data_IF_637989489010
#
_entry.id   IF_637989489010
#
_cell.length_a   1.000
_cell.length_b   1.000
_cell.length_c   1.000
_cell.angle_alpha   90.00
_cell.angle_beta   90.00
_cell.angle_gamma   90.00
#
_symmetry.space_group_name_H-M   'P 1'
#
loop_
_entity.id
_entity.type
_entity.pdbx_description
1 polymer ?
#
# COMPACT_ATOMS: atom_id res chain seq x y z
N UNK A 1 36.29 23.07 -2.04
CA UNK A 1 36.39 22.16 -2.87
C UNK A 1 35.80 21.25 -1.57
N UNK A 2 34.83 20.86 -1.42
CA UNK A 2 33.63 20.19 -0.45
C UNK A 2 32.40 20.27 -0.76
N UNK A 3 31.99 18.81 -1.57
CA UNK A 3 31.07 18.60 -1.97
C UNK A 3 31.06 16.76 -2.12
N UNK A 4 31.05 16.86 -0.70
CA UNK A 4 30.70 15.01 -0.60
C UNK A 4 29.98 14.88 0.38
N UNK A 5 28.97 14.72 0.57
CA UNK A 5 27.66 14.47 1.19
C UNK A 5 26.42 13.90 0.85
N UNK A 6 26.05 14.71 -0.36
CA UNK A 6 24.35 14.69 -0.30
C UNK A 6 23.65 13.47 -1.14
N UNK A 7 24.28 12.47 -1.49
CA UNK A 7 23.62 11.43 -2.27
C UNK A 7 22.66 10.42 -1.78
N UNK A 8 23.01 10.26 -0.41
CA UNK A 8 22.36 9.61 0.23
C UNK A 8 21.04 9.86 0.90
N UNK A 9 20.94 10.77 1.63
CA UNK A 9 19.55 11.26 2.42
C UNK A 9 18.77 11.63 1.17
N UNK A 10 18.99 12.34 -0.12
CA UNK A 10 18.12 12.92 -0.85
C UNK A 10 17.43 11.48 -2.18
N UNK A 11 17.75 10.37 -1.63
CA UNK A 11 17.38 9.16 -2.21
C UNK A 11 16.32 8.30 -0.92
N UNK A 12 16.81 8.32 0.30
CA UNK A 12 15.54 7.82 1.15
C UNK A 12 14.56 9.20 1.63
N UNK A 13 14.88 10.26 1.45
CA UNK A 13 13.61 11.16 1.55
C UNK A 13 12.87 11.10 0.30
N UNK A 14 13.86 11.00 -1.04
CA UNK A 14 12.52 10.64 -2.45
C UNK A 14 11.63 9.56 -2.22
N UNK A 15 12.58 8.22 -1.56
CA UNK A 15 11.37 7.24 -1.33
C UNK A 15 10.32 7.16 -0.46
N UNK A 16 10.42 7.79 0.49
CA UNK A 16 9.84 8.44 2.07
C UNK A 16 8.62 9.31 1.48
N UNK A 17 8.83 10.58 0.21
CA UNK A 17 7.86 11.25 -0.69
C UNK A 17 7.05 10.26 -1.23
N UNK A 18 7.74 9.55 -2.43
CA UNK A 18 6.48 8.67 -3.31
C UNK A 18 6.09 8.13 -2.44
N UNK A 19 6.37 7.23 -1.37
CA UNK A 19 5.26 6.24 -0.63
C UNK A 19 4.12 6.79 0.19
N UNK A 20 4.67 8.46 0.68
CA UNK A 20 3.73 9.05 1.17
C UNK A 20 2.81 9.57 0.22
N UNK A 21 2.92 10.00 -1.18
CA UNK A 21 2.20 10.24 -2.07
C UNK A 21 1.28 9.01 -2.41
N UNK A 22 1.58 7.88 -2.71
CA UNK A 22 0.70 6.76 -3.14
C UNK A 22 0.07 6.24 -1.87
N UNK A 23 0.48 6.03 -0.77
CA UNK A 23 -0.34 5.86 0.70
C UNK A 23 -1.63 6.84 0.63
N UNK A 24 -0.95 8.05 0.33
CA UNK A 24 -2.41 9.31 0.58
C UNK A 24 -3.42 8.93 -0.59
N UNK A 25 -2.69 8.81 -1.92
CA UNK A 25 -3.79 8.31 -2.57
C UNK A 25 -4.67 7.04 -2.20
N UNK A 26 -4.61 6.08 -1.71
CA UNK A 26 -4.91 4.74 -2.13
C UNK A 26 -5.64 4.87 -0.96
N UNK A 27 -5.09 5.48 0.46
CA UNK A 27 -6.34 5.73 1.30
C UNK A 27 -7.40 6.99 0.96
N UNK A 28 -7.25 8.08 0.28
CA UNK A 28 -8.33 8.76 -0.65
C UNK A 28 -9.53 8.13 -1.27
N UNK A 29 -8.72 7.20 -1.75
CA UNK A 29 -10.09 6.56 -2.52
C UNK A 29 -10.92 5.39 -1.74
N UNK A 30 -10.57 5.38 -0.51
CA UNK A 30 -11.01 4.58 0.24
C UNK A 30 -12.40 4.80 1.04
N UNK A 31 -13.44 4.56 1.07
CA UNK A 31 -14.27 5.07 2.23
C UNK A 31 -14.26 5.15 4.07
N UNK A 32 -13.38 4.33 3.84
CA UNK A 32 -12.78 4.41 5.60
C UNK A 32 -11.57 5.40 5.75
N UNK A 33 -10.92 5.95 4.59
CA UNK A 33 -9.47 6.39 4.59
C UNK A 33 -8.59 5.58 5.26
N UNK A 34 -8.71 4.05 5.87
CA UNK A 34 -7.70 3.63 6.82
C UNK A 34 -7.66 2.12 6.35
N UNK A 35 -6.48 1.26 6.37
CA UNK A 35 -6.68 0.30 6.34
C UNK A 35 -7.24 -0.52 7.47
N UNK A 36 -7.55 -1.58 6.43
CA UNK A 36 -8.93 -2.44 6.84
C UNK A 36 -7.84 -3.70 7.90
N UNK A 37 -6.92 -3.92 7.86
CA UNK A 37 -6.06 -4.47 8.31
C UNK A 37 -4.69 -4.83 7.71
N UNK A 38 -3.58 -5.46 9.10
CA UNK A 38 -2.49 -5.94 8.82
C UNK A 38 -1.90 -6.33 7.15
N UNK A 39 -2.41 -7.59 6.61
CA UNK A 39 -2.60 -7.91 5.88
C UNK A 39 -2.35 -7.12 4.06
N UNK A 40 -3.60 -6.25 4.24
CA UNK A 40 -3.57 -5.10 2.84
C UNK A 40 -2.49 -3.90 3.16
N UNK A 41 -2.73 -3.60 4.51
CA UNK A 41 -1.37 -2.75 4.73
C UNK A 41 0.14 -3.11 4.01
N UNK A 42 0.51 -4.79 4.20
CA UNK A 42 1.45 -5.12 3.82
C UNK A 42 1.63 -5.28 2.52
N UNK A 43 0.55 -5.80 1.55
CA UNK A 43 0.19 -5.69 0.55
C UNK A 43 0.27 -4.64 -0.53
N UNK A 44 -0.46 -3.46 0.31
CA UNK A 44 -0.42 -2.08 -0.16
C UNK A 44 1.47 -1.67 -0.28
N UNK A 45 1.75 -1.36 0.69
CA UNK A 45 3.33 -1.30 0.76
C UNK A 45 4.33 -2.35 -0.13
N UNK A 46 3.94 -3.52 -0.18
CA UNK A 46 4.84 -3.90 -1.57
C UNK A 46 4.87 -3.40 -2.85
N UNK A 47 3.32 -3.30 -3.14
CA UNK A 47 2.68 -2.88 -4.02
C UNK A 47 3.51 -1.50 -4.83
N UNK A 48 3.82 -0.67 -3.56
CA UNK A 48 4.48 0.59 -3.72
C UNK A 48 5.71 0.04 -3.48
N UNK A 49 6.58 -0.45 -3.05
CA UNK A 49 7.95 -0.66 -3.03
C UNK A 49 8.20 -1.51 -4.53
N UNK A 50 7.42 -1.90 -5.11
CA UNK A 50 7.56 -2.62 -6.49
C UNK A 50 7.97 -1.72 -7.21
N UNK A 51 6.37 -0.56 -7.24
CA UNK A 51 6.51 0.29 -8.29
C UNK A 51 7.61 1.11 -8.22
N UNK A 52 8.52 1.78 -6.91
CA UNK A 52 9.53 2.32 -6.79
C UNK A 52 10.65 2.09 -7.74
N UNK A 53 10.92 0.85 -7.71
CA UNK A 53 11.70 -0.36 -7.73
C UNK A 53 11.54 0.08 -9.14
N UNK A 54 10.43 -0.43 -10.13
CA UNK A 54 10.30 0.05 -11.50
C UNK A 54 10.61 1.27 -11.92
N UNK A 55 10.02 2.02 -11.34
CA UNK A 55 10.24 3.84 -11.67
C UNK A 55 11.61 4.30 -11.78
N UNK A 56 12.38 3.90 -10.65
CA UNK A 56 13.87 3.97 -10.58
C UNK A 56 14.73 3.43 -11.51
N UNK A 57 13.74 1.88 -11.67
CA UNK A 57 15.15 1.17 -12.71
C UNK A 57 14.42 1.79 -14.59
N UNK A 58 13.57 2.48 -14.53
CA UNK A 58 13.05 3.11 -16.24
C UNK A 58 14.23 4.02 -16.63
N UNK A 59 14.59 4.30 -15.68
CA UNK A 59 15.70 5.75 -15.99
C UNK A 59 14.70 7.16 -16.04
N UNK A 60 13.49 7.24 -16.14
CA UNK A 60 12.65 8.42 -16.02
C UNK A 60 13.14 9.57 -15.06
N UNK A 61 13.36 8.94 -14.18
CA UNK A 61 13.98 9.99 -13.14
C UNK A 61 15.57 10.82 -13.15
N UNK A 62 16.15 10.02 -14.36
CA UNK A 62 17.50 10.88 -14.67
C UNK A 62 17.68 12.08 -15.24
N UNK A 63 18.15 13.13 -15.21
CA UNK A 63 18.20 14.68 -15.56
C UNK A 63 17.10 14.94 -15.40
N UNK A 64 15.94 14.55 -13.86
CA UNK A 64 15.43 15.45 -13.83
C UNK A 64 15.72 16.35 -12.70
N UNK A 65 15.39 17.84 -12.84
CA UNK A 65 15.74 18.34 -11.32
C UNK A 65 14.42 17.69 -10.10
N UNK A 66 14.58 17.89 -8.94
CA UNK A 66 13.68 17.73 -7.80
C UNK A 66 12.44 17.76 -8.29
N UNK A 67 11.92 19.05 -8.66
CA UNK A 67 10.50 19.04 -8.86
C UNK A 67 10.00 18.28 -10.19
N UNK A 68 10.74 18.04 -10.92
CA UNK A 68 10.07 17.28 -12.32
C UNK A 68 10.44 15.90 -11.74
N UNK A 69 11.07 15.48 -10.75
CA UNK A 69 10.27 13.74 -10.14
C UNK A 69 9.52 14.16 -9.13
N UNK A 70 9.26 14.87 -8.29
CA UNK A 70 8.12 15.34 -7.56
C UNK A 70 6.89 15.19 -8.74
N UNK A 71 7.00 15.77 -9.63
CA UNK A 71 5.69 15.64 -10.81
C UNK A 71 5.48 13.73 -11.26
N UNK A 72 6.68 13.73 -11.49
CA UNK A 72 6.81 12.09 -11.75
C UNK A 72 5.59 10.90 -10.45
N UNK A 73 6.51 11.09 -9.15
CA UNK A 73 5.78 10.86 -8.30
C UNK A 73 4.51 10.96 -8.56
N UNK A 74 4.14 12.02 -8.59
CA UNK A 74 2.51 12.72 -8.38
C UNK A 74 1.80 11.80 -9.74
N UNK A 75 2.35 11.89 -10.63
CA UNK A 75 1.88 11.28 -11.86
C UNK A 75 1.88 10.09 -12.06
N UNK A 76 2.88 9.01 -11.76
CA UNK A 76 2.97 7.53 -11.22
C UNK A 76 1.46 7.23 -10.55
N UNK A 77 0.54 6.52 -11.24
CA UNK A 77 -1.02 5.77 -10.96
C UNK A 77 -0.14 4.03 -10.82
N UNK A 78 -0.76 4.02 -9.50
CA UNK A 78 -0.40 2.13 -8.88
C UNK A 78 -2.33 1.93 -9.14
N UNK A 79 -2.40 0.48 -9.57
CA UNK A 79 -3.65 -0.04 -10.20
C UNK A 79 -3.63 -0.92 -8.36
N UNK A 80 -4.26 -0.31 -7.29
CA UNK A 80 -4.63 -1.40 -5.94
C UNK A 80 -5.61 -1.98 -6.50
N UNK A 81 -5.65 -3.39 -6.03
CA UNK A 81 -6.66 -4.69 -6.44
C UNK A 81 -7.82 -3.92 -5.37
N UNK A 82 -8.82 -4.21 -5.39
CA UNK A 82 -9.48 -4.26 -4.33
C UNK A 82 -9.91 -4.93 -3.12
N UNK A 83 -8.81 -4.53 -1.98
CA UNK A 83 -9.50 -5.28 -0.69
C UNK A 83 -10.48 -5.66 -0.11
N UNK A 84 -11.43 -6.49 -0.35
CA UNK A 84 -12.30 -6.31 0.12
C UNK A 84 -12.31 -6.86 1.98
N UNK A 85 -12.03 -6.66 2.89
CA UNK A 85 -12.23 -7.00 3.95
C UNK A 85 -13.30 -7.56 4.05
N UNK A 86 -13.33 -8.86 4.08
CA UNK A 86 -14.99 -9.25 4.23
C UNK A 86 -15.41 -9.57 5.75
N UNK A 87 -16.14 -8.48 6.23
CA UNK A 87 -16.56 -8.86 8.03
C UNK A 87 -17.68 -9.04 7.82
N UNK A 88 -18.62 -10.28 6.98
CA UNK A 88 -19.73 -10.82 6.83
C UNK A 88 -19.64 -11.72 5.81
N UNK A 89 -19.17 -12.09 4.64
CA UNK A 89 -19.30 -13.12 3.88
C UNK A 89 -18.05 -14.26 3.83
N UNK A 90 -18.81 -15.48 4.33
CA UNK A 90 -18.23 -16.57 3.86
C UNK A 90 -16.71 -17.09 3.87
N UNK A 91 -15.74 -16.30 4.40
CA UNK A 91 -14.18 -16.62 3.98
C UNK A 91 -13.87 -17.77 4.44
N UNK A 92 -13.07 -18.75 2.96
CA UNK A 92 -12.70 -19.65 3.70
C UNK A 92 -11.31 -19.56 4.41
N UNK A 93 -10.81 -19.55 5.27
CA UNK A 93 -9.52 -19.18 5.76
C UNK A 93 -8.41 -20.67 4.92
N UNK A 94 -7.57 -20.23 4.61
CA UNK A 94 -6.77 -20.82 4.03
C UNK A 94 -5.34 -20.91 4.35
N UNK A 95 -4.60 -21.60 4.59
CA UNK A 95 -3.00 -22.10 5.20
C UNK A 95 -2.13 -22.03 3.66
N UNK A 96 -1.60 -20.84 3.71
CA UNK A 96 -1.24 -20.77 2.17
C UNK A 96 0.77 -21.25 2.01
N UNK A 97 1.01 -21.81 3.23
CA UNK A 97 1.72 -21.99 3.01
C UNK A 97 2.32 -23.70 3.45
N UNK A 98 1.21 -24.08 4.03
CA UNK A 98 0.67 -25.55 3.92
C UNK A 98 -0.47 -26.23 2.26
N UNK A 99 -0.48 -25.19 1.75
CA UNK A 99 -1.57 -25.03 0.87
C UNK A 99 -3.20 -25.78 1.27
N UNK A 100 -3.66 -25.56 3.08
CA UNK A 100 -4.62 -26.12 3.05
C UNK A 100 -6.01 -25.26 3.72
N UNK A 101 -6.88 -25.58 3.75
CA UNK A 101 -8.07 -24.94 4.49
C UNK A 101 -7.50 -25.20 6.26
N UNK A 102 -7.70 -24.19 6.24
CA UNK A 102 -8.03 -24.08 7.97
C UNK A 102 -9.12 -24.11 8.63
N UNK A 103 -9.61 -25.43 8.93
CA UNK A 103 -10.96 -26.02 9.16
C UNK A 103 -11.68 -24.86 9.57
N UNK A 104 -12.61 -25.24 9.80
CA UNK A 104 -14.34 -24.31 10.14
C UNK A 104 -14.11 -24.03 11.30
N UNK A 105 -13.50 -22.96 12.70
CA UNK A 105 -14.04 -21.81 13.11
C UNK A 105 -14.94 -20.60 12.50
N UNK A 106 -16.09 -20.96 12.63
CA UNK A 106 -16.81 -20.03 12.29
C UNK A 106 -16.83 -18.87 13.72
N UNK A 107 -16.22 -17.97 13.36
CA UNK A 107 -16.08 -16.92 14.09
C UNK A 107 -17.19 -16.35 14.74
N UNK A 108 -17.83 -16.66 15.39
CA UNK A 108 -19.19 -16.45 15.99
C UNK A 108 -18.97 -14.77 15.96
N UNK A 109 -19.36 -14.71 14.96
CA UNK A 109 -19.92 -12.98 15.41
C UNK A 109 -20.79 -12.19 15.76
N UNK A 110 -20.76 -12.16 17.39
CA UNK A 110 -21.79 -11.92 18.08
C UNK A 110 -22.65 -10.82 17.53
N UNK A 111 -24.35 -10.98 16.96
CA UNK A 111 -25.43 -10.38 16.42
C UNK A 111 -25.39 -9.63 17.23
N UNK A 112 -24.75 -7.87 17.11
CA UNK A 112 -25.72 -6.39 17.46
C UNK A 112 -26.94 -7.49 17.93
N UNK A 113 -27.41 -6.64 19.18
CA UNK A 113 -28.78 -6.49 19.69
C UNK A 113 -29.91 -5.74 18.86
N UNK A 114 -30.51 -6.11 18.25
CA UNK A 114 -31.56 -5.29 17.83
C UNK A 114 -31.80 -4.15 18.51
N UNK A 115 -31.64 -2.83 18.07
CA UNK A 115 -32.22 -1.95 18.96
C UNK A 115 -33.79 -1.61 18.41
N UNK A 116 -34.64 -1.78 19.16
CA UNK A 116 -36.20 -1.97 19.04
C UNK A 116 -35.95 -0.54 19.95
N UNK A 117 -36.83 0.62 19.56
CA UNK A 117 -37.64 1.38 19.63
C UNK A 117 -37.35 2.88 18.67
#
# INVERSE_FOLDING_TARGET
>A
MEESGKTNTDSAEETRLFFSIQVARYLGNRPSQRFSGLPEHDAVLSMIKDAWVELRSSGQLENLSSAGREAIYVTTIICFPTFVADAGLRCIPVDFIRGQRLGEQIIAVASRPTLDM
#
